data_IF_306211176130
#
_entry.id   IF_306211176130
#
_cell.length_a   1.000
_cell.length_b   1.000
_cell.length_c   1.000
_cell.angle_alpha   90.00
_cell.angle_beta   90.00
_cell.angle_gamma   90.00
#
_symmetry.space_group_name_H-M   'P 1'
#
loop_
_entity.id
_entity.type
_entity.pdbx_description
1 polymer ?
#
# COMPACT_ATOMS: atom_id res chain seq x y z
N UNK A 1 -1.36 20.06 33.02
CA UNK A 1 -1.62 20.19 34.06
C UNK A 1 -2.78 19.04 34.55
N UNK A 2 -2.02 17.96 35.20
CA UNK A 2 -2.45 17.33 36.14
C UNK A 2 -2.95 17.64 37.07
N UNK A 3 -3.81 17.79 38.41
CA UNK A 3 -3.77 16.90 39.38
C UNK A 3 -5.58 16.01 39.66
N UNK A 4 -5.66 15.19 40.26
CA UNK A 4 -5.43 14.62 41.32
C UNK A 4 -6.44 13.48 41.86
N UNK A 5 -5.58 12.22 42.68
CA UNK A 5 -6.52 11.44 42.86
C UNK A 5 -7.51 11.60 43.43
N UNK A 6 -8.56 10.38 43.06
CA UNK A 6 -9.98 10.35 44.09
C UNK A 6 -9.58 8.52 44.83
N UNK A 7 -10.03 8.43 46.31
CA UNK A 7 -9.63 7.57 47.18
C UNK A 7 -10.20 6.47 46.51
N UNK A 8 -9.88 4.65 47.08
CA UNK A 8 -10.33 4.20 47.84
C UNK A 8 -11.79 3.86 48.30
N UNK A 9 -12.49 3.10 47.18
CA UNK A 9 -13.86 2.18 47.80
C UNK A 9 -13.43 1.09 47.91
N UNK A 10 -13.54 0.45 49.10
CA UNK A 10 -13.39 -1.18 49.35
C UNK A 10 -14.54 -2.10 49.03
N UNK A 11 -14.55 -2.54 47.93
CA UNK A 11 -15.58 -3.45 47.55
C UNK A 11 -15.48 -4.68 47.31
N UNK A 12 -15.94 -5.98 47.51
CA UNK A 12 -15.56 -7.73 47.95
C UNK A 12 -15.69 -7.69 45.87
N UNK A 13 -14.44 -8.93 46.29
CA UNK A 13 -14.14 -9.95 44.58
C UNK A 13 -15.70 -9.83 43.67
N UNK A 14 -15.06 -9.95 42.42
CA UNK A 14 -15.53 -10.65 41.34
C UNK A 14 -14.15 -10.58 40.80
N UNK A 15 -13.68 -12.39 40.91
CA UNK A 15 -12.33 -12.58 40.09
C UNK A 15 -13.26 -13.64 39.58
N UNK A 16 -12.78 -12.72 37.93
CA UNK A 16 -12.94 -13.83 36.83
C UNK A 16 -13.08 -12.97 35.34
N UNK A 17 -12.41 -12.26 34.82
CA UNK A 17 -12.11 -12.25 33.33
C UNK A 17 -11.28 -11.04 32.77
N UNK A 18 -10.56 -10.83 33.39
CA UNK A 18 -8.86 -10.42 33.24
C UNK A 18 -7.95 -10.99 33.08
N UNK A 19 -7.58 -11.65 31.94
CA UNK A 19 -6.80 -12.11 31.07
C UNK A 19 -5.84 -11.24 31.05
N UNK A 20 -4.29 -11.10 31.71
CA UNK A 20 -3.46 -10.32 31.67
C UNK A 20 -3.25 -9.81 30.13
N UNK A 21 -3.04 -9.03 29.38
CA UNK A 21 -2.74 -8.43 28.13
C UNK A 21 -1.44 -9.94 27.76
N UNK A 22 -0.77 -9.70 28.64
CA UNK A 22 0.32 -11.06 28.25
C UNK A 22 0.02 -11.99 27.93
N UNK A 23 -1.13 -12.34 28.85
CA UNK A 23 -1.36 -14.33 28.58
C UNK A 23 -2.18 -13.78 27.12
N UNK A 24 -3.03 -12.95 27.12
CA UNK A 24 -3.70 -13.17 25.99
C UNK A 24 -2.65 -13.15 24.14
N UNK A 25 -1.55 -12.28 24.40
CA UNK A 25 -0.68 -12.49 23.70
C UNK A 25 -0.12 -13.98 23.18
N UNK A 26 0.03 -14.61 24.47
CA UNK A 26 0.44 -15.71 24.47
C UNK A 26 -0.32 -16.80 23.88
N UNK A 27 -1.90 -16.44 24.64
CA UNK A 27 -3.10 -17.65 23.77
C UNK A 27 -3.49 -17.43 22.36
N UNK A 28 -3.18 -15.69 21.84
CA UNK A 28 -2.87 -15.57 20.53
C UNK A 28 -2.52 -15.65 19.84
N UNK A 29 -0.77 -15.90 19.95
CA UNK A 29 0.45 -16.07 19.26
C UNK A 29 0.68 -17.64 19.22
N UNK A 30 -0.05 -18.73 20.11
CA UNK A 30 -0.25 -20.12 20.18
C UNK A 30 -1.43 -20.60 18.87
N UNK A 31 -2.10 -19.73 18.68
CA UNK A 31 -2.87 -19.93 17.61
C UNK A 31 -2.86 -19.20 16.19
N UNK A 32 -1.99 -18.13 16.22
CA UNK A 32 -2.05 -18.05 14.93
C UNK A 32 -0.78 -18.77 14.41
N UNK A 33 -1.44 -18.79 12.68
CA UNK A 33 -0.97 -19.76 11.87
C UNK A 33 0.75 -19.50 11.89
N UNK A 34 1.70 -19.92 11.52
CA UNK A 34 3.10 -19.44 11.12
C UNK A 34 2.74 -19.54 9.51
N UNK A 35 3.12 -18.19 8.89
CA UNK A 35 2.96 -17.74 7.81
C UNK A 35 3.84 -17.98 7.19
N UNK A 36 3.82 -18.64 5.67
CA UNK A 36 5.52 -19.23 5.30
C UNK A 36 5.99 -17.90 4.85
N UNK A 37 7.07 -17.48 5.13
CA UNK A 37 7.17 -16.02 5.09
C UNK A 37 7.85 -16.01 3.23
N UNK A 38 8.72 -17.63 2.95
CA UNK A 38 9.75 -17.53 2.09
C UNK A 38 8.77 -17.90 0.93
N UNK A 39 7.50 -18.72 1.02
CA UNK A 39 6.97 -19.57 0.27
C UNK A 39 6.07 -17.81 -0.14
N UNK A 40 5.35 -16.80 0.48
CA UNK A 40 5.11 -15.44 0.08
C UNK A 40 6.11 -14.61 -0.34
N UNK A 41 7.18 -14.86 -0.06
CA UNK A 41 8.32 -14.05 -0.96
C UNK A 41 8.54 -14.29 -2.32
N UNK A 42 8.72 -16.02 -2.72
CA UNK A 42 8.92 -16.38 -4.07
C UNK A 42 7.07 -16.14 -5.07
N UNK A 43 6.11 -16.15 -3.99
CA UNK A 43 4.83 -16.02 -5.06
C UNK A 43 4.99 -14.41 -5.22
N UNK A 44 5.33 -13.70 -4.18
CA UNK A 44 5.11 -12.02 -4.50
C UNK A 44 6.30 -12.01 -5.80
N UNK A 45 6.82 -12.64 -5.80
CA UNK A 45 8.31 -12.19 -6.61
C UNK A 45 7.80 -12.23 -8.31
N UNK A 46 7.13 -13.68 -8.37
CA UNK A 46 6.34 -14.16 -9.77
C UNK A 46 5.57 -13.41 -9.89
N UNK A 47 3.98 -12.87 -9.32
CA UNK A 47 3.42 -12.20 -9.29
C UNK A 47 3.72 -10.45 -9.90
N UNK A 48 5.08 -10.17 -9.07
CA UNK A 48 4.82 -8.61 -9.30
C UNK A 48 5.98 -8.50 -10.33
N UNK A 49 6.53 -9.86 -10.94
CA UNK A 49 7.58 -9.87 -12.04
C UNK A 49 6.20 -10.00 -13.12
N UNK A 50 5.45 -10.89 -13.13
CA UNK A 50 4.59 -10.58 -14.12
C UNK A 50 3.66 -9.47 -14.67
N UNK A 51 3.50 -9.00 -13.38
CA UNK A 51 3.07 -7.86 -13.59
C UNK A 51 3.79 -6.46 -14.78
N UNK A 52 5.37 -6.70 -14.10
CA UNK A 52 6.29 -6.04 -14.92
C UNK A 52 6.29 -6.21 -16.47
N UNK A 53 5.74 -7.58 -16.94
CA UNK A 53 6.08 -8.42 -18.36
C UNK A 53 4.78 -7.60 -19.19
N UNK A 54 3.58 -7.74 -18.28
CA UNK A 54 2.28 -7.03 -18.94
C UNK A 54 2.52 -5.71 -18.91
N UNK A 55 3.68 -4.58 -18.32
CA UNK A 55 3.98 -2.99 -18.67
C UNK A 55 4.50 -3.11 -19.83
N UNK A 56 5.79 -3.87 -19.48
CA UNK A 56 6.63 -4.27 -20.60
C UNK A 56 5.94 -4.37 -22.11
N UNK A 57 4.67 -5.62 -22.44
CA UNK A 57 4.16 -5.75 -23.41
C UNK A 57 3.61 -4.40 -23.79
N UNK A 58 2.93 -3.90 -22.68
CA UNK A 58 1.79 -2.70 -22.94
C UNK A 58 2.83 -1.78 -24.06
N UNK A 59 4.00 -1.27 -23.09
CA UNK A 59 4.88 -0.19 -23.81
C UNK A 59 5.50 -0.65 -24.82
N UNK A 60 5.76 -1.82 -25.30
CA UNK A 60 6.33 -2.35 -26.74
C UNK A 60 4.95 -2.01 -27.82
N UNK A 61 3.80 -2.58 -26.78
CA UNK A 61 2.84 -1.87 -28.38
C UNK A 61 2.98 -0.43 -28.09
N UNK A 62 2.95 0.21 -27.35
CA UNK A 62 2.85 1.78 -27.50
C UNK A 62 4.30 2.20 -28.23
N UNK A 63 5.45 1.25 -28.29
CA UNK A 63 6.63 1.96 -29.12
C UNK A 63 6.54 1.17 -30.53
N UNK A 64 5.72 0.23 -30.92
CA UNK A 64 5.29 -0.26 -32.30
C UNK A 64 4.31 0.02 -32.70
N UNK A 65 3.35 0.96 -31.85
CA UNK A 65 2.15 1.33 -32.80
C UNK A 65 2.05 2.75 -32.95
N UNK A 66 2.84 3.24 -32.26
CA UNK A 66 2.90 4.95 -32.23
C UNK A 66 4.10 5.63 -32.59
N UNK A 67 5.29 4.38 -32.93
CA UNK A 67 6.50 5.42 -33.03
C UNK A 67 7.13 6.06 -32.12
N UNK A 68 6.63 5.74 -30.81
CA UNK A 68 7.09 6.44 -29.13
C UNK A 68 8.33 6.27 -28.89
N UNK A 69 9.45 6.83 -28.43
CA UNK A 69 10.16 6.40 -27.74
C UNK A 69 10.23 5.66 -26.18
N UNK A 70 10.73 5.46 -25.54
CA UNK A 70 10.62 4.09 -24.67
C UNK A 70 10.12 5.38 -23.45
N UNK A 71 10.57 6.60 -23.01
CA UNK A 71 10.32 7.34 -22.32
C UNK A 71 8.71 8.54 -22.50
N UNK A 72 8.54 8.21 -24.02
CA UNK A 72 7.22 8.72 -24.01
C UNK A 72 5.94 7.74 -24.01
N UNK A 73 6.50 6.28 -24.39
CA UNK A 73 5.97 5.13 -24.06
C UNK A 73 5.43 4.98 -22.32
N UNK A 74 6.53 5.58 -21.69
CA UNK A 74 6.04 4.90 -20.43
C UNK A 74 5.17 5.60 -19.87
N UNK A 75 4.36 6.69 -19.94
CA UNK A 75 3.85 7.57 -19.26
C UNK A 75 1.97 6.94 -19.80
N UNK A 76 1.79 6.62 -21.37
CA UNK A 76 0.79 6.20 -21.40
C UNK A 76 0.50 4.64 -20.70
N UNK A 77 1.48 4.18 -20.90
CA UNK A 77 1.86 2.76 -20.32
C UNK A 77 0.97 2.26 -18.55
N UNK A 78 1.66 3.35 -17.97
CA UNK A 78 1.38 3.49 -16.13
C UNK A 78 -0.33 3.97 -16.52
N UNK A 79 -0.64 4.39 -17.95
CA UNK A 79 -1.85 5.32 -17.42
C UNK A 79 -2.82 3.94 -18.02
N UNK A 80 -2.34 3.02 -18.91
CA UNK A 80 -3.09 1.71 -19.36
C UNK A 80 -3.52 0.87 -18.31
N UNK A 81 -1.93 0.41 -17.20
CA UNK A 81 -2.10 -0.39 -16.57
C UNK A 81 -3.01 0.22 -15.38
N UNK A 82 -3.07 1.45 -14.97
CA UNK A 82 -4.04 1.98 -13.67
C UNK A 82 -5.20 1.79 -13.73
N UNK A 83 -5.93 1.76 -15.55
CA UNK A 83 -7.10 1.91 -16.06
C UNK A 83 -7.73 0.24 -15.85
N UNK A 84 -6.39 -0.45 -16.62
CA UNK A 84 -7.05 -2.00 -16.46
C UNK A 84 -7.20 -2.47 -14.83
N UNK A 85 -6.37 -2.36 -14.16
CA UNK A 85 -6.53 -2.33 -12.48
C UNK A 85 -8.28 -1.95 -12.02
N UNK A 86 -7.91 -1.06 -11.86
CA UNK A 86 -9.47 -0.07 -12.09
C UNK A 86 -10.52 -0.95 -12.66
N UNK A 87 -10.67 -0.78 -13.76
CA UNK A 87 -11.80 -2.05 -13.90
C UNK A 87 -11.72 -3.32 -13.06
N UNK A 88 -10.42 -4.16 -13.13
CA UNK A 88 -10.69 -5.41 -12.40
C UNK A 88 -10.88 -5.10 -10.99
N UNK A 89 -10.58 -3.86 -10.39
CA UNK A 89 -10.94 -3.61 -9.29
C UNK A 89 -12.97 -3.63 -8.99
N UNK A 90 -13.48 -2.72 -9.80
CA UNK A 90 -14.64 -2.35 -10.02
C UNK A 90 -15.15 -3.73 -10.44
N UNK A 91 -15.20 -4.60 -10.83
CA UNK A 91 -15.54 -6.09 -11.10
C UNK A 91 -15.19 -7.11 -10.11
N UNK A 92 -13.98 -6.59 -8.35
CA UNK A 92 -14.10 -7.49 -7.62
C UNK A 92 -13.24 -8.90 -8.24
N UNK A 93 -12.79 -8.82 -9.48
CA UNK A 93 -11.92 -9.61 -9.77
C UNK A 93 -10.03 -9.45 -9.27
N UNK A 94 -9.80 -8.09 -9.35
CA UNK A 94 -8.26 -7.63 -8.60
C UNK A 94 -8.17 -7.96 -7.01
N UNK A 95 -9.58 -7.44 -6.33
CA UNK A 95 -9.41 -7.75 -4.87
C UNK A 95 -9.01 -9.18 -4.58
N UNK A 96 -9.96 -10.41 -5.32
CA UNK A 96 -9.29 -11.59 -5.08
C UNK A 96 -8.10 -12.33 -5.25
N UNK A 97 -7.75 -11.74 -6.57
CA UNK A 97 -6.40 -11.82 -7.42
C UNK A 97 -5.06 -11.37 -6.31
N UNK A 98 -5.40 -10.10 -5.61
CA UNK A 98 -4.57 -9.24 -4.34
C UNK A 98 -4.70 -10.13 -3.09
N UNK A 99 -5.68 -10.39 -2.55
CA UNK A 99 -5.55 -11.34 -1.42
C UNK A 99 -4.61 -12.57 -1.41
N UNK A 100 -4.95 -13.26 -2.69
CA UNK A 100 -4.09 -14.87 -2.89
C UNK A 100 -2.40 -14.05 -3.48
N UNK A 101 -2.24 -13.08 -4.47
CA UNK A 101 -0.83 -12.46 -4.57
C UNK A 101 -0.15 -12.20 -3.33
N UNK A 102 -0.89 -11.39 -2.67
CA UNK A 102 -0.46 -10.37 -1.33
C UNK A 102 0.04 -8.89 -1.87
N UNK A 103 2.19 -9.44 -1.72
CA UNK A 103 2.91 -8.07 -2.02
C UNK A 103 3.34 -8.28 -3.34
N UNK A 104 3.17 -9.15 -4.00
CA UNK A 104 3.10 -8.87 -5.25
C UNK A 104 2.02 -8.55 -6.19
N UNK A 105 0.99 -7.96 -5.94
CA UNK A 105 0.23 -7.27 -6.71
C UNK A 105 -0.38 -6.10 -6.12
N UNK A 106 0.19 -5.79 -4.37
CA UNK A 106 0.21 -4.40 -3.63
C UNK A 106 1.58 -3.32 -4.06
N UNK A 107 2.64 -3.87 -4.72
CA UNK A 107 3.72 -2.98 -4.62
C UNK A 107 3.35 -2.39 -6.27
N UNK A 108 3.58 -3.15 -6.98
CA UNK A 108 2.75 -2.19 -8.23
C UNK A 108 2.03 -1.64 -8.38
N UNK A 109 2.27 -0.39 -9.53
CA UNK A 109 1.34 0.90 -9.26
C UNK A 109 -0.08 0.18 -9.64
N UNK A 110 -0.26 -1.03 -9.96
CA UNK A 110 -1.93 -1.77 -10.17
C UNK A 110 -2.29 -1.87 -8.35
N UNK A 111 -1.31 -2.15 -7.68
CA UNK A 111 -1.51 -2.38 -6.47
C UNK A 111 -2.51 -0.90 -5.69
N UNK A 112 -1.55 0.03 -5.61
CA UNK A 112 -2.13 1.12 -5.31
C UNK A 112 -3.07 1.87 -5.93
N UNK A 113 -3.27 1.52 -7.35
CA UNK A 113 -4.57 2.04 -7.98
C UNK A 113 -6.08 1.02 -7.45
N UNK A 114 -6.09 -0.73 -7.00
CA UNK A 114 -6.70 -1.28 -6.44
C UNK A 114 -6.94 -0.31 -5.26
N UNK A 115 -6.12 0.00 -4.10
CA UNK A 115 -6.22 0.06 -3.08
C UNK A 115 -7.27 1.80 -2.94
N UNK A 116 -6.83 2.51 -4.16
CA UNK A 116 -7.67 3.36 -4.27
C UNK A 116 -9.07 3.48 -4.71
N UNK A 117 -9.50 2.60 -5.66
CA UNK A 117 -10.22 2.19 -5.91
C UNK A 117 -11.15 1.88 -4.91
N UNK A 118 -10.95 -0.06 -4.29
CA UNK A 118 -11.61 -0.19 -2.83
C UNK A 118 -11.83 1.27 -2.14
N UNK A 119 -10.86 2.05 -1.68
CA UNK A 119 -11.24 3.35 -0.61
C UNK A 119 -12.61 3.89 -1.03
N UNK A 120 -12.63 4.29 -2.50
CA UNK A 120 -13.40 4.97 -3.27
C UNK A 120 -15.19 3.94 -3.40
N UNK A 121 -14.92 3.02 -3.31
CA UNK A 121 -16.25 2.45 -3.64
C UNK A 121 -16.55 1.92 -2.00
N UNK A 122 -15.63 1.68 -1.18
CA UNK A 122 -16.11 1.31 0.49
C UNK A 122 -16.86 2.52 1.14
N UNK A 123 -15.95 3.59 0.81
CA UNK A 123 -16.81 4.66 1.07
C UNK A 123 -17.43 5.81 0.28
N UNK A 124 -17.99 5.07 -0.40
CA UNK A 124 -19.18 6.10 -1.53
C UNK A 124 -20.39 6.53 -0.18
N UNK A 125 -20.67 5.58 0.16
CA UNK A 125 -21.99 5.95 1.06
C UNK A 125 -22.09 6.90 2.07
N UNK A 126 -20.78 7.16 2.61
CA UNK A 126 -20.30 8.39 2.98
C UNK A 126 -20.51 10.07 2.06
N UNK A 127 -20.59 9.88 1.05
CA UNK A 127 -20.49 11.18 -0.03
C UNK A 127 -19.30 11.45 -0.48
N UNK A 128 -19.75 11.93 -1.85
CA UNK A 128 -18.12 12.11 -2.63
C UNK A 128 -17.07 12.96 -1.91
N UNK A 129 -17.18 14.08 -1.28
CA UNK A 129 -15.77 15.02 -0.66
C UNK A 129 -15.54 14.48 0.56
N UNK A 130 -16.53 14.13 1.45
CA UNK A 130 -15.87 13.66 2.68
C UNK A 130 -15.99 11.91 2.52
N UNK A 131 -16.40 11.09 2.38
CA UNK A 131 -16.21 9.77 1.97
C UNK A 131 -15.23 9.66 0.91
N UNK A 132 -15.27 9.43 -0.79
CA UNK A 132 -14.38 9.34 -1.17
C UNK A 132 -13.10 10.08 -1.43
N UNK A 133 -13.43 11.32 -1.28
CA UNK A 133 -12.45 12.46 -1.79
C UNK A 133 -11.63 12.20 -0.36
N UNK A 134 -11.98 12.33 0.87
CA UNK A 134 -11.13 11.90 1.80
C UNK A 134 -10.14 11.14 2.04
N UNK A 135 -11.08 10.05 1.95
CA UNK A 135 -10.02 8.28 1.84
C UNK A 135 -9.18 7.81 1.25
N UNK A 136 -9.50 8.34 -0.43
CA UNK A 136 -8.79 8.39 -1.29
C UNK A 136 -7.31 8.94 -0.96
N UNK A 137 -7.72 10.47 -0.53
CA UNK A 137 -6.65 11.69 -0.51
C UNK A 137 -6.09 11.20 0.76
N UNK A 138 -6.24 10.81 2.09
CA UNK A 138 -5.58 10.26 3.51
C UNK A 138 -4.46 8.88 2.63
N UNK A 139 -4.83 8.12 1.50
CA UNK A 139 -4.28 7.04 0.96
C UNK A 139 -3.08 7.80 0.22
N UNK A 140 -3.25 8.58 -0.72
CA UNK A 140 -2.47 9.34 -1.20
C UNK A 140 -1.50 10.16 -0.86
N UNK A 141 -2.11 11.21 0.00
CA UNK A 141 -1.23 12.05 0.92
C UNK A 141 -0.33 11.13 1.64
N UNK A 142 -0.19 10.18 2.39
CA UNK A 142 0.76 9.18 2.97
C UNK A 142 1.91 8.75 2.54
N UNK A 143 1.05 8.92 0.77
CA UNK A 143 3.02 8.35 -0.38
C UNK A 143 3.22 9.82 -0.64
N UNK A 144 2.76 10.57 -0.69
CA UNK A 144 3.20 11.77 -1.33
C UNK A 144 4.47 12.75 -0.10
N UNK A 145 3.78 12.71 1.12
CA UNK A 145 4.28 13.06 2.53
C UNK A 145 5.85 12.16 2.31
N UNK A 146 5.53 10.62 2.57
CA UNK A 146 6.92 10.09 2.77
C UNK A 146 7.98 10.16 1.37
N UNK A 147 7.13 10.06 0.41
CA UNK A 147 7.73 10.24 -0.84
C UNK A 147 8.92 11.66 -1.40
N UNK A 148 7.76 12.42 -0.28
CA UNK A 148 8.91 13.49 -0.97
C UNK A 148 10.11 13.47 0.44
N UNK A 149 9.36 13.24 1.31
CA UNK A 149 10.52 13.39 2.27
C UNK A 149 11.49 12.35 2.15
N UNK A 150 11.49 11.34 1.58
CA UNK A 150 12.87 10.69 1.10
C UNK A 150 13.61 11.09 0.43
N UNK A 151 12.68 11.90 -1.05
CA UNK A 151 13.70 12.82 -2.10
C UNK A 151 14.10 13.70 -1.65
N UNK A 152 13.83 14.66 -0.32
CA UNK A 152 14.66 15.64 0.32
C UNK A 152 15.62 15.43 0.90
N UNK A 153 16.11 14.17 2.12
CA UNK A 153 16.80 13.36 2.53
C UNK A 153 18.12 13.13 1.95
N UNK A 154 17.34 12.32 0.59
CA UNK A 154 18.57 11.39 -0.54
C UNK A 154 19.34 12.70 -1.18
N UNK A 155 18.40 13.91 -1.54
CA UNK A 155 18.91 14.77 -2.50
C UNK A 155 19.82 15.84 -1.57
N UNK A 156 19.68 15.71 0.20
CA UNK A 156 20.82 16.28 0.96
C UNK A 156 22.14 15.51 0.94
N UNK A 157 21.64 14.04 1.13
CA UNK A 157 22.64 13.23 1.29
C UNK A 157 23.70 12.77 0.10
N UNK A 158 22.94 13.12 -1.44
CA UNK A 158 23.91 13.33 -2.94
C UNK A 158 24.06 14.49 -2.42
N UNK A 159 23.99 15.80 -2.12
CA UNK A 159 24.20 16.77 -2.48
C UNK A 159 25.45 17.05 -1.44
N UNK A 160 25.75 16.39 -0.42
CA UNK A 160 27.05 16.93 0.94
C UNK A 160 27.38 15.37 0.10
N UNK A 161 27.31 14.43 0.21
CA UNK A 161 28.55 13.26 -0.03
C UNK A 161 28.94 13.37 -1.74
N UNK A 162 28.39 14.12 -2.51
CA UNK A 162 28.87 15.08 -3.69
C UNK A 162 29.64 13.87 -4.67
N UNK A 163 28.41 12.67 -5.11
CA UNK A 163 29.30 12.28 -6.59
C UNK A 163 29.15 13.55 -7.62
N UNK A 164 29.98 15.00 -7.83
CA UNK A 164 29.93 15.61 -8.35
C UNK A 164 29.26 16.80 -8.49
N UNK A 165 29.03 17.58 -7.57
CA UNK A 165 29.33 19.40 -8.30
C UNK A 165 30.18 19.62 -9.27
N UNK A 166 29.73 19.03 -10.37
CA UNK A 166 30.77 19.49 -11.63
C UNK A 166 29.93 19.06 -12.77
N UNK A 167 29.14 19.77 -13.19
CA UNK A 167 28.85 20.76 -14.50
C UNK A 167 27.73 21.82 -14.08
N UNK A 168 28.55 23.57 -13.49
CA UNK A 168 28.18 24.48 -13.84
C UNK A 168 28.52 24.06 -15.58
#
# INVERSE_FOLDING_TARGET
>A
MLPAQEKSGNGKKSSSLSISEQEYKKVAKKHEPARPIWANCIKAFFVGGFVCVIGQAIQEAFMAAFHMTSKEAASPTVAVMILISVILTCLGVYDKIAQWAGAGTAVPVTGFANSMCSAALEHRAEGLVLGVGANMFKLAGSVIVFGVVAAFIVGIVYACLGFGGGHL
#
